data_IF_128493173785
#
_entry.id   IF_128493173785
#
_cell.length_a   1.000
_cell.length_b   1.000
_cell.length_c   1.000
_cell.angle_alpha   90.00
_cell.angle_beta   90.00
_cell.angle_gamma   90.00
#
_symmetry.space_group_name_H-M   'P 1'
#
loop_
_entity.id
_entity.type
_entity.pdbx_description
1 polymer ?
#
# COMPACT_ATOMS: atom_id res chain seq x y z
N UNK A 1 8.17 11.12 8.11
CA UNK A 1 8.31 9.45 8.50
C UNK A 1 7.81 9.79 10.13
N UNK A 2 7.28 8.48 10.77
CA UNK A 2 7.13 8.78 11.89
C UNK A 2 7.22 8.20 12.91
N UNK A 3 8.67 9.11 13.54
CA UNK A 3 9.68 8.31 14.60
C UNK A 3 8.71 7.73 15.70
N UNK A 4 7.93 7.55 16.05
CA UNK A 4 6.92 6.78 17.52
C UNK A 4 6.46 5.56 16.84
N UNK A 5 6.10 5.28 15.55
CA UNK A 5 6.06 3.52 14.76
C UNK A 5 7.62 3.15 14.79
N UNK A 6 8.20 3.71 14.45
CA UNK A 6 9.94 3.47 14.06
C UNK A 6 10.12 2.87 15.75
N UNK A 7 10.18 3.78 16.37
CA UNK A 7 10.47 3.13 17.97
C UNK A 7 9.79 2.02 18.36
N UNK A 8 8.36 1.79 17.93
CA UNK A 8 7.86 0.94 18.37
C UNK A 8 8.13 -0.28 18.10
N UNK A 9 7.86 -0.20 16.25
CA UNK A 9 8.59 -1.16 15.70
C UNK A 9 9.90 -1.71 15.63
N UNK A 10 10.66 -1.12 16.23
CA UNK A 10 12.27 -1.45 16.69
C UNK A 10 12.70 -2.26 17.69
N UNK A 11 11.61 -2.12 18.44
CA UNK A 11 11.23 -2.61 20.08
C UNK A 11 11.38 -4.00 19.74
N UNK A 12 9.83 -4.17 18.89
CA UNK A 12 9.51 -5.43 18.81
C UNK A 12 10.50 -6.10 17.69
N UNK A 13 10.96 -5.72 16.57
CA UNK A 13 12.28 -6.45 15.78
C UNK A 13 13.43 -7.24 17.01
N UNK A 14 13.59 -6.12 17.21
CA UNK A 14 14.94 -6.45 18.39
C UNK A 14 14.90 -7.36 19.34
N UNK A 15 13.78 -7.48 19.72
CA UNK A 15 13.51 -8.78 20.94
C UNK A 15 12.99 -10.16 20.31
N UNK A 16 12.55 -10.12 19.33
CA UNK A 16 12.35 -11.24 18.60
C UNK A 16 13.48 -11.99 18.29
N UNK A 17 14.50 -11.61 18.02
CA UNK A 17 15.62 -12.51 17.77
C UNK A 17 15.86 -12.92 16.43
N UNK A 18 17.23 -12.75 16.30
CA UNK A 18 18.13 -12.92 15.15
C UNK A 18 18.23 -13.93 14.28
N UNK A 19 17.36 -15.24 14.19
CA UNK A 19 16.91 -16.15 13.42
C UNK A 19 15.93 -16.23 12.34
N UNK A 20 15.73 -15.11 11.25
CA UNK A 20 15.79 -15.84 9.67
C UNK A 20 14.16 -15.59 9.50
N UNK A 21 13.45 -15.74 10.63
CA UNK A 21 11.72 -15.46 10.04
C UNK A 21 11.23 -13.91 9.81
N UNK A 22 11.07 -14.03 8.33
CA UNK A 22 10.47 -12.47 7.81
C UNK A 22 9.42 -12.27 8.69
N UNK A 23 9.44 -10.94 8.97
CA UNK A 23 8.54 -9.83 9.80
C UNK A 23 7.05 -9.91 9.74
N UNK A 24 6.22 -11.32 8.79
CA UNK A 24 5.30 -11.16 8.66
C UNK A 24 4.80 -12.15 10.24
N UNK A 25 3.78 -10.92 10.64
CA UNK A 25 3.01 -11.24 11.70
C UNK A 25 2.93 -10.06 12.71
N UNK A 26 3.89 -8.78 12.56
CA UNK A 26 4.01 -7.83 13.75
C UNK A 26 3.02 -6.73 13.89
N UNK A 27 2.24 -6.66 12.42
CA UNK A 27 1.22 -5.49 12.73
C UNK A 27 -0.10 -6.15 12.03
N UNK A 28 -0.89 -5.96 13.04
CA UNK A 28 -2.66 -6.26 12.82
C UNK A 28 -3.49 -5.01 12.47
N UNK A 29 -4.10 -5.22 11.22
CA UNK A 29 -4.73 -3.75 11.28
C UNK A 29 -6.35 -4.20 12.26
N UNK A 30 -6.42 -2.95 12.67
CA UNK A 30 -7.51 -2.96 13.82
C UNK A 30 -8.83 -2.64 13.41
N UNK A 31 -8.46 -1.66 12.72
CA UNK A 31 -9.53 -0.26 12.23
C UNK A 31 -9.26 -0.05 11.52
N UNK A 32 -9.45 0.24 9.87
CA UNK A 32 -9.43 0.66 8.79
C UNK A 32 -9.25 1.37 8.68
N UNK A 33 -10.56 2.10 8.86
CA UNK A 33 -11.18 3.34 8.75
C UNK A 33 -10.44 4.26 9.18
N UNK A 34 -10.21 4.35 10.68
CA UNK A 34 -9.39 4.80 11.70
C UNK A 34 -7.65 5.13 11.61
N UNK A 35 -7.30 3.92 11.13
CA UNK A 35 -5.89 3.69 10.66
C UNK A 35 -5.35 3.40 12.36
N UNK A 36 -6.58 2.66 13.17
CA UNK A 36 -5.83 1.72 14.42
C UNK A 36 -5.06 0.57 14.00
N UNK A 37 -3.77 0.73 14.23
CA UNK A 37 -2.98 -1.13 14.28
C UNK A 37 -2.74 -1.40 15.68
N UNK A 38 -2.24 -2.76 15.44
CA UNK A 38 -1.80 -3.54 16.81
C UNK A 38 -0.57 -4.31 16.40
N UNK A 39 0.59 -3.60 17.11
CA UNK A 39 1.82 -4.15 16.64
C UNK A 39 2.40 -5.03 17.98
N UNK A 40 2.55 -6.35 17.72
CA UNK A 40 3.23 -7.28 18.68
C UNK A 40 4.46 -7.08 18.97
N UNK A 41 4.49 -6.83 20.03
CA UNK A 41 5.95 -6.35 20.87
C UNK A 41 6.02 -7.63 21.64
N UNK A 42 7.62 -7.33 22.27
CA UNK A 42 7.81 -8.60 23.39
C UNK A 42 6.87 -8.10 25.00
N UNK A 43 6.40 -6.75 25.56
CA UNK A 43 5.60 -6.52 26.15
C UNK A 43 4.21 -7.30 25.96
N UNK A 44 3.76 -7.48 24.62
CA UNK A 44 2.66 -7.71 24.24
C UNK A 44 2.05 -6.83 23.16
N UNK A 45 0.89 -6.57 22.74
CA UNK A 45 0.22 -6.06 21.81
C UNK A 45 0.19 -4.80 22.36
N UNK A 46 0.78 -3.79 21.07
CA UNK A 46 0.82 -2.12 21.91
C UNK A 46 -0.24 -1.65 20.38
N UNK A 47 -1.39 -0.98 20.94
CA UNK A 47 -2.21 -0.04 20.13
C UNK A 47 -1.44 1.03 19.50
N UNK A 48 -2.14 1.52 17.92
CA UNK A 48 -1.17 2.36 17.49
C UNK A 48 -2.02 3.17 16.36
N UNK A 49 -2.09 4.54 16.38
CA UNK A 49 -3.18 5.26 15.54
C UNK A 49 -2.26 5.20 14.55
N UNK A 50 -1.84 5.38 13.39
CA UNK A 50 -1.46 6.26 12.21
C UNK A 50 -1.89 7.14 11.94
N UNK A 51 -0.42 8.06 11.71
CA UNK A 51 -1.35 9.28 11.10
C UNK A 51 -1.81 9.98 10.03
N UNK A 52 -2.62 10.99 9.66
CA UNK A 52 -3.11 10.57 8.03
C UNK A 52 -1.98 11.17 7.33
N UNK A 53 -2.24 11.08 6.20
CA UNK A 53 -1.69 11.26 5.00
C UNK A 53 -0.60 12.61 4.70
N UNK A 54 -1.35 13.50 5.11
CA UNK A 54 -0.97 15.00 5.31
C UNK A 54 -0.03 15.20 6.10
N UNK A 55 0.28 14.28 7.35
CA UNK A 55 1.25 14.79 7.90
C UNK A 55 2.35 13.46 8.11
N UNK A 56 2.31 13.06 7.05
CA UNK A 56 3.46 11.59 6.87
C UNK A 56 4.28 11.87 5.56
N UNK A 57 3.72 12.89 4.44
CA UNK A 57 5.15 12.85 3.55
C UNK A 57 5.91 13.60 4.44
N UNK A 58 6.88 12.67 3.32
CA UNK A 58 8.55 13.55 3.90
C UNK A 58 9.29 14.67 2.65
N UNK A 59 10.16 14.71 2.96
CA UNK A 59 10.90 15.50 1.99
C UNK A 59 11.36 15.05 0.78
N UNK A 60 11.16 13.77 0.38
CA UNK A 60 11.20 12.62 -0.80
C UNK A 60 13.23 12.81 -0.96
N UNK A 61 12.81 11.99 -1.87
CA UNK A 61 14.51 11.48 -2.49
C UNK A 61 15.75 12.89 -3.32
N UNK A 62 14.68 13.87 -3.68
CA UNK A 62 15.49 15.29 -4.33
C UNK A 62 15.34 14.60 -6.03
N UNK A 63 14.23 13.74 -6.33
CA UNK A 63 14.30 13.50 -8.02
C UNK A 63 13.17 14.50 -8.71
N UNK A 64 13.37 14.54 -9.65
CA UNK A 64 12.57 15.96 -10.61
C UNK A 64 11.57 14.26 -11.55
N UNK A 65 11.88 12.80 -11.27
CA UNK A 65 10.58 12.10 -12.02
C UNK A 65 11.01 10.64 -11.41
N UNK A 66 10.22 9.98 -11.14
CA UNK A 66 9.96 8.26 -10.84
C UNK A 66 10.57 7.54 -12.17
N UNK A 67 11.52 7.04 -11.66
CA UNK A 67 11.97 5.82 -12.75
C UNK A 67 11.52 4.69 -11.92
N UNK A 68 10.73 3.62 -12.64
CA UNK A 68 10.45 2.35 -12.01
C UNK A 68 11.50 1.12 -11.75
N UNK A 69 12.65 1.15 -12.23
CA UNK A 69 13.68 0.72 -12.48
C UNK A 69 14.93 0.97 -11.27
N UNK A 70 14.02 2.30 -10.47
CA UNK A 70 14.97 2.90 -8.95
C UNK A 70 14.28 1.97 -7.81
N UNK A 71 15.29 1.09 -7.47
CA UNK A 71 14.68 0.24 -6.20
C UNK A 71 13.89 1.22 -4.80
N UNK A 72 14.58 2.57 -4.81
CA UNK A 72 13.76 3.33 -3.66
C UNK A 72 12.34 3.70 -4.22
N UNK A 73 11.90 3.43 -5.13
CA UNK A 73 10.64 3.59 -4.93
C UNK A 73 9.81 2.04 -5.52
N UNK A 74 10.31 0.99 -5.75
CA UNK A 74 9.78 -0.42 -5.68
C UNK A 74 8.80 -0.28 -4.17
N UNK A 75 9.25 -0.17 -3.24
CA UNK A 75 8.16 -0.37 -2.30
C UNK A 75 6.81 0.11 -2.46
N UNK A 76 7.12 1.64 -2.99
CA UNK A 76 5.60 2.36 -2.73
C UNK A 76 5.25 1.78 -4.36
N UNK A 77 5.81 1.70 -5.52
CA UNK A 77 4.96 1.00 -6.36
C UNK A 77 4.40 -0.17 -6.21
N UNK A 78 5.52 -1.04 -5.32
CA UNK A 78 4.48 -2.73 -4.88
C UNK A 78 3.12 -2.40 -4.11
N UNK A 79 3.46 -1.81 -3.10
CA UNK A 79 2.74 -2.10 -1.64
C UNK A 79 1.30 -1.24 -2.49
N UNK A 80 1.51 -0.12 -3.85
CA UNK A 80 0.36 0.23 -4.20
C UNK A 80 -0.57 -0.80 -5.24
N UNK A 81 0.48 -1.74 -5.78
CA UNK A 81 -0.42 -2.61 -6.99
C UNK A 81 -0.78 -4.09 -5.52
N UNK A 82 -0.30 -4.40 -4.40
CA UNK A 82 -0.15 -5.38 -3.44
C UNK A 82 -1.88 -5.03 -3.25
N UNK A 83 -2.15 -3.45 -2.86
CA UNK A 83 -3.11 -3.04 -1.79
C UNK A 83 -4.41 -3.99 -3.18
N UNK A 84 -4.26 -3.09 -4.49
CA UNK A 84 -5.43 -3.45 -5.41
C UNK A 84 -5.62 -4.89 -5.81
N UNK A 85 -4.57 -5.78 -5.90
CA UNK A 85 -4.56 -7.21 -5.33
C UNK A 85 -5.18 -7.94 -4.43
N UNK A 86 -4.75 -7.48 -3.01
CA UNK A 86 -5.34 -7.61 -2.01
C UNK A 86 -7.12 -7.23 -1.89
N UNK A 87 -7.87 -6.07 -2.61
CA UNK A 87 -8.83 -5.69 -2.57
C UNK A 87 -9.76 -6.54 -3.78
N UNK A 88 -8.80 -6.78 -4.50
CA UNK A 88 -9.74 -7.72 -5.50
C UNK A 88 -10.20 -9.33 -5.37
N UNK A 89 -9.10 -9.70 -4.16
CA UNK A 89 -9.39 -10.60 -4.06
C UNK A 89 -10.68 -10.69 -3.03
N UNK A 90 -10.38 -9.69 -2.46
CA UNK A 90 -11.83 -9.81 -1.31
C UNK A 90 -13.53 -9.34 -2.06
N UNK A 91 -13.42 -8.87 -3.39
CA UNK A 91 -14.47 -8.19 -4.39
C UNK A 91 -13.87 -8.53 -5.98
N UNK A 92 -14.09 -9.75 -6.16
CA UNK A 92 -13.94 -10.02 -7.81
C UNK A 92 -14.36 -9.31 -8.74
N UNK A 93 -15.58 -8.95 -8.08
CA UNK A 93 -16.22 -7.69 -8.56
C UNK A 93 -15.73 -6.53 -9.55
N UNK A 94 -14.61 -5.99 -8.61
CA UNK A 94 -13.83 -4.96 -9.17
C UNK A 94 -12.96 -4.63 -10.86
N UNK A 95 -13.23 -3.81 -11.08
CA UNK A 95 -13.06 -3.77 -12.40
C UNK A 95 -11.97 -2.67 -12.62
N UNK A 96 -11.07 -2.84 -13.59
CA UNK A 96 -10.10 -1.75 -13.99
C UNK A 96 -10.49 -0.07 -14.16
N UNK A 97 -11.63 0.19 -14.72
CA UNK A 97 -12.49 1.36 -14.69
C UNK A 97 -12.68 1.98 -13.20
N UNK A 98 -13.06 1.14 -12.16
CA UNK A 98 -12.81 1.32 -10.88
C UNK A 98 -11.61 2.11 -10.14
N UNK A 99 -10.11 1.18 -10.22
CA UNK A 99 -8.91 1.30 -9.99
C UNK A 99 -8.65 2.38 -10.27
N UNK A 100 -9.08 2.71 -11.86
CA UNK A 100 -8.40 4.20 -12.19
C UNK A 100 -9.20 5.57 -12.14
N UNK A 101 -10.43 5.30 -11.34
CA UNK A 101 -11.23 6.36 -11.22
C UNK A 101 -10.92 6.33 -9.30
N UNK A 102 -10.13 5.50 -8.93
CA UNK A 102 -9.96 6.06 -7.32
C UNK A 102 -8.56 6.09 -7.35
N UNK A 103 -7.59 5.57 -8.46
CA UNK A 103 -6.06 6.18 -8.72
C UNK A 103 -6.54 8.00 -8.91
N UNK A 104 -7.18 7.79 -10.40
CA UNK A 104 -7.00 9.53 -10.23
C UNK A 104 -8.03 10.54 -9.19
N UNK A 105 -8.73 10.00 -8.42
CA UNK A 105 -9.00 10.87 -7.16
C UNK A 105 -7.68 10.89 -6.13
N UNK A 106 -7.09 9.93 -5.98
CA UNK A 106 -5.59 10.00 -4.99
C UNK A 106 -4.39 10.62 -5.64
N UNK A 107 -4.40 10.48 -6.94
CA UNK A 107 -3.52 11.65 -7.59
C UNK A 107 -3.48 12.93 -7.09
N UNK A 108 -4.91 13.76 -6.83
CA UNK A 108 -5.81 15.10 -7.15
C UNK A 108 -5.12 15.12 -5.78
N UNK A 109 -5.22 14.28 -4.78
CA UNK A 109 -5.55 14.50 -3.43
C UNK A 109 -5.36 13.26 -2.50
N UNK A 110 -4.25 12.81 -1.84
CA UNK A 110 -4.10 11.55 -1.70
C UNK A 110 -4.57 10.98 -0.34
N UNK A 111 -4.89 12.12 -0.03
CA UNK A 111 -5.60 11.99 1.63
C UNK A 111 -6.80 12.64 1.44
N UNK A 112 -7.98 12.05 0.85
CA UNK A 112 -9.12 12.27 0.24
C UNK A 112 -10.01 11.64 0.99
N UNK A 113 -10.87 12.08 1.60
CA UNK A 113 -11.75 10.63 1.76
C UNK A 113 -12.21 9.89 1.36
N UNK A 114 -12.34 8.63 2.15
CA UNK A 114 -12.43 6.96 1.01
C UNK A 114 -14.44 7.52 0.27
N UNK A 115 -14.76 7.79 1.71
CA UNK A 115 -16.19 7.65 1.61
C UNK A 115 -16.94 6.19 1.95
N UNK A 116 -17.43 5.60 1.27
CA UNK A 116 -18.17 4.14 0.83
C UNK A 116 -17.10 3.37 -0.05
N UNK A 117 -15.55 4.14 -0.30
CA UNK A 117 -15.46 3.30 -1.37
C UNK A 117 -14.05 2.30 -0.44
N UNK A 118 -14.19 1.08 -0.62
CA UNK A 118 -13.08 0.48 0.30
C UNK A 118 -11.83 -0.08 -0.59
N UNK A 119 -11.82 0.03 -1.77
CA UNK A 119 -10.12 0.44 -2.75
C UNK A 119 -9.24 1.21 -1.90
N UNK A 120 -10.33 2.95 -2.21
CA UNK A 120 -9.86 4.05 -2.29
C UNK A 120 -9.48 3.93 -0.70
N UNK A 121 -10.37 3.27 0.60
CA UNK A 121 -9.65 3.22 2.04
C UNK A 121 -8.38 2.20 1.94
N UNK A 122 -8.47 0.89 1.50
CA UNK A 122 -7.32 0.21 1.57
C UNK A 122 -6.07 0.92 1.56
N UNK A 123 -6.27 1.48 -0.02
CA UNK A 123 -4.99 2.42 -0.46
C UNK A 123 -4.64 3.36 0.18
N UNK A 124 -5.03 3.87 1.35
CA UNK A 124 -4.84 4.97 1.92
C UNK A 124 -3.92 4.55 3.31
N UNK A 125 -4.60 3.41 3.48
CA UNK A 125 -4.23 2.22 5.11
C UNK A 125 -2.66 2.57 4.72
N UNK A 126 -2.59 1.47 3.26
CA UNK A 126 -1.28 0.79 2.95
C UNK A 126 -0.47 2.03 2.93
N UNK A 127 -0.85 3.03 2.15
CA UNK A 127 0.09 4.28 2.18
C UNK A 127 0.36 4.85 3.27
N UNK A 128 -0.51 5.27 4.61
CA UNK A 128 0.19 5.41 5.56
C UNK A 128 0.80 4.63 6.27
N UNK A 129 0.73 3.25 6.51
CA UNK A 129 1.82 2.72 7.12
C UNK A 129 2.99 2.58 5.94
N UNK A 130 3.22 2.82 4.82
CA UNK A 130 4.38 3.09 4.31
C UNK A 130 4.96 4.29 4.27
N UNK A 131 4.46 5.04 4.31
CA UNK A 131 4.87 6.67 4.44
C UNK A 131 5.20 7.15 6.51
N UNK A 132 4.45 6.20 7.47
CA UNK A 132 5.07 6.02 8.21
C UNK A 132 6.89 5.48 8.64
N UNK A 133 7.06 4.57 7.32
CA UNK A 133 8.60 3.93 7.79
C UNK A 133 9.03 4.07 6.64
N UNK A 134 9.23 5.52 5.33
CA UNK A 134 9.41 5.79 4.84
C UNK A 134 9.51 7.34 4.22
N UNK A 135 10.54 8.00 3.73
CA UNK A 135 10.71 9.19 3.49
C UNK A 135 10.18 9.69 2.15
N UNK A 136 8.95 9.44 1.93
CA UNK A 136 8.48 9.57 0.61
C UNK A 136 7.49 11.03 0.26
N UNK A 137 8.22 12.45 -0.44
CA UNK A 137 7.34 13.20 -0.76
C UNK A 137 5.96 13.00 -1.35
N UNK A 138 4.89 14.04 -1.05
CA UNK A 138 3.52 14.16 -1.66
C UNK A 138 3.63 13.80 -3.23
N UNK A 139 5.07 14.46 -4.33
CA UNK A 139 5.18 14.44 -5.23
C UNK A 139 5.26 12.91 -5.87
N UNK A 140 6.69 12.31 -4.91
CA UNK A 140 7.01 10.75 -5.29
C UNK A 140 5.39 9.80 -5.56
N UNK A 141 4.69 9.92 -4.27
CA UNK A 141 2.93 9.19 -4.11
C UNK A 141 2.55 9.70 -5.53
N UNK A 142 2.36 11.07 -5.67
CA UNK A 142 1.67 11.61 -7.32
C UNK A 142 2.06 10.51 -8.49
N UNK A 143 3.26 10.55 -7.97
CA UNK A 143 3.67 9.91 -9.46
C UNK A 143 3.57 8.43 -9.68
N UNK A 144 3.66 7.72 -8.23
CA UNK A 144 3.88 6.23 -8.00
C UNK A 144 2.54 6.06 -8.49
N UNK A 145 1.21 6.96 -7.99
CA UNK A 145 -0.02 6.47 -8.30
C UNK A 145 -0.37 6.01 -9.86
N UNK A 146 0.52 7.77 -10.81
CA UNK A 146 0.07 8.03 -12.14
C UNK A 146 0.83 7.21 -12.78
N UNK A 147 1.92 5.80 -12.09
CA UNK A 147 2.88 4.94 -13.15
C UNK A 147 1.92 3.99 -12.96
N UNK A 148 1.22 3.40 -11.65
CA UNK A 148 0.09 2.41 -11.86
C UNK A 148 -1.03 3.04 -12.78
N UNK A 149 -1.50 4.18 -12.69
CA UNK A 149 -2.58 4.19 -13.57
C UNK A 149 -2.53 4.24 -14.92
N UNK A 150 -1.56 4.14 -15.46
CA UNK A 150 -0.85 4.44 -16.94
C UNK A 150 -0.61 2.76 -17.21
N UNK A 151 -0.65 1.76 -16.16
CA UNK A 151 -0.20 0.56 -16.77
C UNK A 151 -1.95 -0.18 -16.20
N UNK A 152 -2.74 0.42 -15.51
CA UNK A 152 -4.43 -0.19 -15.28
C UNK A 152 -4.91 0.28 -17.26
N UNK A 153 -4.84 1.47 -17.00
CA UNK A 153 -5.17 2.00 -18.97
C UNK A 153 -4.38 1.13 -19.93
N UNK A 154 -3.20 0.81 -19.85
CA UNK A 154 -2.46 -0.02 -21.12
C UNK A 154 -3.26 -1.72 -20.98
N UNK A 155 -3.06 -2.10 -19.71
CA UNK A 155 -3.68 -3.24 -19.95
C UNK A 155 -5.01 -3.50 -20.32
N UNK A 156 -5.91 -2.49 -19.78
CA UNK A 156 -7.19 -2.59 -20.00
C UNK A 156 -7.62 -2.65 -21.32
N UNK A 157 -6.81 -1.36 -22.48
CA UNK A 157 -6.94 -1.30 -23.78
C UNK A 157 -6.64 -2.52 -24.27
N UNK A 158 -5.77 -3.77 -23.87
CA UNK A 158 -5.53 -4.71 -24.46
C UNK A 158 -6.29 -6.30 -24.03
N UNK A 159 -6.31 -6.45 -22.59
CA UNK A 159 -7.19 -7.58 -22.44
C UNK A 159 -8.35 -7.01 -21.65
N UNK A 160 -9.57 -6.19 -21.88
CA UNK A 160 -10.42 -5.95 -21.68
C UNK A 160 -10.63 -4.85 -20.06
N UNK A 161 -11.95 -5.37 -19.48
CA UNK A 161 -12.07 -4.60 -18.71
C UNK A 161 -11.93 -5.39 -16.83
N UNK A 162 -10.98 -6.12 -17.07
CA UNK A 162 -10.14 -6.63 -15.77
C UNK A 162 -8.37 -6.79 -16.65
N UNK A 163 -8.04 -6.92 -17.52
CA UNK A 163 -7.05 -6.65 -18.33
C UNK A 163 -5.47 -6.67 -17.37
N UNK A 164 -6.07 -5.30 -16.10
CA UNK A 164 -4.82 -5.05 -15.54
C UNK A 164 -5.01 -6.00 -14.47
N UNK A 165 -5.71 -5.68 -13.64
CA UNK A 165 -6.41 -7.14 -12.90
C UNK A 165 -5.56 -8.55 -12.81
N UNK A 166 -6.16 -9.09 -13.54
CA UNK A 166 -5.76 -10.35 -14.24
C UNK A 166 -4.21 -10.15 -14.13
N UNK A 167 -3.38 -9.30 -14.66
CA UNK A 167 -2.40 -9.21 -15.03
C UNK A 167 -1.52 -9.17 -13.86
N UNK A 168 -1.59 -8.15 -12.58
CA UNK A 168 -1.10 -7.83 -11.32
C UNK A 168 -1.50 -8.89 -10.91
N UNK A 169 -2.94 -10.03 -10.37
CA UNK A 169 -3.10 -10.92 -9.92
C UNK A 169 -2.17 -12.18 -9.84
N UNK A 170 -1.56 -12.54 -11.62
CA UNK A 170 -0.97 -12.99 -11.76
C UNK A 170 0.42 -13.12 -11.10
N UNK A 171 1.17 -11.91 -11.68
CA UNK A 171 2.26 -11.61 -10.80
C UNK A 171 2.32 -11.66 -9.33
N UNK A 172 1.69 -11.62 -8.52
CA UNK A 172 1.58 -11.66 -7.35
C UNK A 172 1.08 -13.11 -6.75
N UNK A 173 0.30 -13.56 -7.26
CA UNK A 173 0.02 -15.33 -7.41
C UNK A 173 1.47 -16.27 -7.25
N UNK A 174 2.29 -15.75 -8.45
CA UNK A 174 3.36 -16.35 -8.77
C UNK A 174 4.70 -16.21 -7.33
N UNK A 175 4.48 -14.74 -6.55
CA UNK A 175 4.64 -14.55 -5.03
C UNK A 175 4.32 -15.14 -3.74
N UNK A 176 2.91 -15.87 -4.15
CA UNK A 176 2.88 -16.55 -2.71
C UNK A 176 1.20 -15.84 -2.16
N UNK A 177 1.20 -14.13 -2.72
CA UNK A 177 0.59 -13.09 -1.87
C UNK A 177 -0.87 -13.03 -2.04
N UNK A 178 -1.09 -13.94 -3.63
CA UNK A 178 -2.86 -14.03 -3.44
C UNK A 178 -3.23 -15.39 -2.62
N UNK A 179 -3.97 -15.25 -2.01
CA UNK A 179 -4.85 -16.38 -1.63
C UNK A 179 -5.59 -16.91 -2.44
N UNK A 180 -5.42 -18.53 -2.28
CA UNK A 180 -6.07 -19.24 -3.77
C UNK A 180 -8.06 -18.59 -3.50
N UNK A 181 -8.49 -18.06 -4.78
CA UNK A 181 -9.82 -17.96 -4.73
C UNK A 181 -10.99 -19.11 -4.49
N UNK A 182 -11.77 -19.05 -3.62
CA UNK A 182 -12.26 -20.39 -3.34
C UNK A 182 -13.24 -19.98 -4.47
N UNK A 183 -13.25 -21.43 -5.28
CA UNK A 183 -14.02 -21.75 -6.39
C UNK A 183 -15.39 -22.27 -6.03
#
# INVERSE_FOLDING_TARGET
MDQTLLDIMVAAVSEHGAEGECAEGLIQIVEPETGEIEVETSEGPTRYFLKPLPELFGEGHGVSSLDWRDERFMPLLLRIEESIVQQYAQDPSLTDGHVSLVLSRLILHPGCDPGEDDLCGRLQLDLRLLLSLNDYSRQEVRWALRKVEKSVRRHSRVDGTRGYLDFIYDQFGDLGVAGDPMT
#
